data_IF_422918474347
#
_entry.id   IF_422918474347
#
_cell.length_a   1.000
_cell.length_b   1.000
_cell.length_c   1.000
_cell.angle_alpha   90.00
_cell.angle_beta   90.00
_cell.angle_gamma   90.00
#
_symmetry.space_group_name_H-M   'P 1'
#
loop_
_entity.id
_entity.type
_entity.pdbx_description
1 polymer ?
#
# COMPACT_ATOMS: atom_id res chain seq x y z
N UNK A 1 11.95 -1.25 16.09
CA UNK A 1 11.53 -1.35 14.99
C UNK A 1 10.32 -2.07 14.52
N UNK A 2 9.82 -1.69 12.98
CA UNK A 2 8.60 -1.91 12.71
C UNK A 2 8.35 -3.55 13.40
N UNK A 3 6.69 -3.56 13.63
CA UNK A 3 6.35 -5.25 13.87
C UNK A 3 5.40 -5.55 12.82
N UNK A 4 4.85 -4.42 11.80
CA UNK A 4 4.01 -4.39 11.46
C UNK A 4 4.35 -3.47 9.67
N UNK A 5 4.19 -3.52 8.51
CA UNK A 5 4.75 -2.97 7.36
C UNK A 5 3.46 -2.96 6.42
N UNK A 6 2.97 -1.88 6.52
CA UNK A 6 2.20 -1.60 5.47
C UNK A 6 2.34 -0.54 4.32
N UNK A 7 1.96 -1.90 2.84
CA UNK A 7 2.97 -0.71 1.31
C UNK A 7 1.87 -0.49 0.84
N UNK A 8 1.55 1.06 0.65
CA UNK A 8 0.57 1.51 -0.28
C UNK A 8 0.85 1.43 -1.33
N UNK A 9 -0.30 0.68 -2.15
CA UNK A 9 0.01 0.39 -3.83
C UNK A 9 -1.46 0.99 -4.31
N UNK A 10 -2.49 1.78 -3.67
CA UNK A 10 -3.56 2.42 -4.15
C UNK A 10 -3.10 3.47 -5.15
N UNK A 11 -4.43 3.87 -6.04
CA UNK A 11 -4.12 4.42 -6.91
C UNK A 11 -2.60 4.72 -8.02
N UNK A 12 -1.74 3.70 -7.79
CA UNK A 12 -0.74 3.23 -8.80
C UNK A 12 -0.81 2.13 -9.89
N UNK A 13 -1.54 3.20 -10.99
CA UNK A 13 -1.37 2.83 -12.29
C UNK A 13 0.16 2.09 -12.75
N UNK A 14 -0.30 0.80 -12.48
CA UNK A 14 0.89 -0.35 -13.01
C UNK A 14 0.14 0.02 -14.62
N UNK A 15 0.91 0.35 -15.22
CA UNK A 15 0.80 0.55 -16.49
C UNK A 15 1.48 -0.50 -17.39
N UNK A 16 1.43 -1.66 -18.06
CA UNK A 16 1.23 -2.58 -18.71
C UNK A 16 2.85 -2.86 -19.20
N UNK A 17 3.48 -1.86 -19.02
CA UNK A 17 5.31 -1.79 -19.31
C UNK A 17 6.18 -2.48 -18.49
N UNK A 18 6.77 -3.47 -18.93
CA UNK A 18 7.33 -4.05 -18.22
C UNK A 18 8.15 -4.09 -17.09
N UNK A 19 8.82 -2.94 -17.01
CA UNK A 19 9.52 -1.74 -16.33
C UNK A 19 9.02 -1.43 -14.87
N UNK A 20 7.83 -1.21 -14.93
CA UNK A 20 6.94 -1.25 -13.99
C UNK A 20 7.00 -2.13 -13.17
N UNK A 21 6.01 -3.06 -13.43
CA UNK A 21 6.18 -4.84 -12.72
C UNK A 21 7.66 -5.16 -11.96
N UNK A 22 8.82 -4.92 -13.03
CA UNK A 22 10.35 -5.38 -12.27
C UNK A 22 10.52 -4.15 -11.38
N UNK A 23 10.28 -2.87 -11.17
CA UNK A 23 10.71 -2.03 -10.30
C UNK A 23 10.34 -2.21 -9.39
N UNK A 24 8.75 -2.21 -9.36
CA UNK A 24 7.85 -2.59 -8.21
C UNK A 24 8.31 -4.53 -7.69
N UNK A 25 8.49 -5.19 -8.16
CA UNK A 25 9.15 -6.59 -7.93
C UNK A 25 10.58 -6.08 -6.95
N UNK A 26 11.42 -5.47 -7.22
CA UNK A 26 12.56 -4.91 -7.07
C UNK A 26 12.32 -4.41 -5.74
N UNK A 27 11.33 -3.50 -5.51
CA UNK A 27 11.26 -2.87 -3.92
C UNK A 27 10.32 -3.44 -3.37
N UNK A 28 9.49 -4.59 -3.79
CA UNK A 28 8.72 -5.60 -2.90
C UNK A 28 9.79 -6.39 -2.10
N UNK A 29 10.87 -7.19 -2.98
CA UNK A 29 12.26 -7.89 -2.55
C UNK A 29 12.90 -7.11 -1.78
N UNK A 30 12.87 -5.98 -1.80
CA UNK A 30 14.09 -5.25 -1.10
C UNK A 30 13.59 -5.20 0.50
N UNK A 31 11.84 -4.51 0.40
CA UNK A 31 11.05 -4.46 1.62
C UNK A 31 11.01 -6.33 2.06
N UNK A 32 11.02 -6.80 1.85
CA UNK A 32 10.35 -8.27 1.87
C UNK A 32 12.13 -8.75 3.10
N UNK A 33 13.43 -8.62 1.93
CA UNK A 33 14.54 -8.69 2.25
C UNK A 33 14.75 -7.93 3.81
N UNK A 34 14.52 -6.83 4.28
CA UNK A 34 14.99 -5.87 4.79
C UNK A 34 13.96 -5.71 6.00
N UNK A 35 12.51 -6.59 5.94
CA UNK A 35 11.67 -6.51 6.90
C UNK A 35 11.11 -8.12 7.63
N UNK A 36 11.04 -9.30 6.42
CA UNK A 36 10.61 -10.33 6.51
C UNK A 36 11.01 -11.09 8.00
N UNK A 37 12.53 -10.90 8.34
CA UNK A 37 13.13 -11.80 9.41
C UNK A 37 12.59 -10.98 10.83
N UNK A 38 11.80 -9.89 10.70
CA UNK A 38 11.68 -8.44 11.69
C UNK A 38 10.11 -8.26 11.80
N UNK A 39 9.11 -8.35 10.93
CA UNK A 39 8.30 -7.78 10.75
C UNK A 39 6.91 -9.34 11.17
N UNK A 40 6.00 -8.92 11.74
CA UNK A 40 5.65 -10.02 12.27
C UNK A 40 4.16 -10.23 11.22
N UNK A 41 3.91 -9.35 10.37
CA UNK A 41 2.74 -8.71 9.55
C UNK A 41 3.31 -7.77 8.54
N UNK A 42 3.38 -8.17 7.26
CA UNK A 42 3.75 -7.76 5.60
C UNK A 42 2.36 -7.50 4.97
N UNK A 43 2.06 -6.40 5.05
CA UNK A 43 1.02 -6.14 4.03
C UNK A 43 0.90 -5.00 3.32
N UNK A 44 0.31 -5.53 2.12
CA UNK A 44 0.02 -4.78 0.87
C UNK A 44 -1.34 -4.55 0.76
N UNK A 45 -1.53 -2.61 0.55
CA UNK A 45 -3.19 -2.05 0.31
C UNK A 45 -3.18 -1.82 -1.46
N UNK A 46 -4.54 -2.19 -2.02
CA UNK A 46 -4.26 -2.48 -2.80
C UNK A 46 -5.87 -1.54 -3.65
N UNK A 47 -5.98 -1.03 -4.52
CA UNK A 47 -7.68 -0.56 -4.99
C UNK A 47 -7.73 -1.56 -6.22
N UNK A 48 -8.67 -2.75 -6.02
CA UNK A 48 -8.71 -3.71 -6.66
C UNK A 48 -8.56 -4.34 -7.95
N UNK A 49 -8.40 -5.15 -8.17
CA UNK A 49 -7.38 -6.41 -9.22
C UNK A 49 -5.89 -6.85 -9.13
N UNK A 50 -5.95 -6.84 -7.59
CA UNK A 50 -4.88 -8.37 -7.51
C UNK A 50 -5.94 -9.86 -7.61
N UNK A 51 -6.93 -9.37 -8.49
CA UNK A 51 -7.80 -10.86 -8.70
C UNK A 51 -6.71 -11.65 -8.82
N UNK A 52 -6.46 -13.08 -8.19
CA UNK A 52 -6.10 -14.14 -8.68
C UNK A 52 -7.41 -14.39 -9.59
N UNK A 53 -7.66 -14.41 -10.86
CA UNK A 53 -9.12 -14.65 -11.28
C UNK A 53 -9.21 -16.59 -11.23
N UNK A 54 -10.05 -17.13 -10.42
CA UNK A 54 -10.87 -17.81 -10.80
C UNK A 54 -11.93 -17.80 -11.19
N UNK A 55 -11.64 -17.51 -13.03
CA UNK A 55 -12.69 -17.28 -13.83
C UNK A 55 -13.98 -16.19 -14.19
N UNK A 56 -13.68 -15.39 -15.43
CA UNK A 56 -14.46 -14.69 -15.98
C UNK A 56 -14.06 -13.08 -16.48
N UNK A 57 -13.58 -13.11 -17.27
CA UNK A 57 -13.64 -11.61 -18.06
C UNK A 57 -13.76 -9.99 -17.32
N UNK A 58 -12.94 -9.68 -16.94
CA UNK A 58 -12.73 -7.76 -16.71
C UNK A 58 -11.44 -7.59 -16.38
N UNK A 59 -11.08 -6.89 -17.52
CA UNK A 59 -9.88 -6.41 -17.85
C UNK A 59 -8.69 -6.05 -16.79
N UNK A 60 -8.23 -7.21 -17.63
CA UNK A 60 -6.22 -7.73 -17.61
C UNK A 60 -5.75 -6.83 -17.12
N UNK A 61 -5.41 -6.02 -15.49
CA UNK A 61 -3.96 -6.13 -15.23
C UNK A 61 -3.34 -7.89 -14.54
N UNK A 62 -3.51 -8.25 -15.81
CA UNK A 62 -2.23 -9.35 -16.13
C UNK A 62 -0.91 -9.41 -15.56
N UNK A 63 -0.61 -8.80 -13.90
CA UNK A 63 0.70 -8.98 -13.69
C UNK A 63 0.90 -10.47 -13.94
N UNK A 64 1.47 -10.58 -15.53
CA UNK A 64 1.90 -11.43 -15.44
C UNK A 64 3.13 -12.14 -14.37
N UNK A 65 2.65 -13.46 -13.74
CA UNK A 65 3.24 -13.99 -13.15
C UNK A 65 4.55 -14.61 -13.49
N UNK A 66 5.53 -14.24 -13.93
CA UNK A 66 6.88 -15.00 -13.97
C UNK A 66 7.26 -15.14 -12.54
N UNK A 67 7.26 -16.47 -12.40
CA UNK A 67 7.39 -17.30 -11.25
C UNK A 67 7.88 -16.89 -9.75
N UNK A 68 8.42 -15.50 -9.82
CA UNK A 68 8.92 -14.84 -8.78
C UNK A 68 8.02 -13.95 -8.06
N UNK A 69 7.43 -13.35 -9.31
CA UNK A 69 6.56 -12.14 -8.29
C UNK A 69 4.67 -13.28 -7.34
N UNK A 70 4.50 -14.20 -8.12
CA UNK A 70 3.52 -14.90 -7.43
C UNK A 70 4.27 -15.68 -5.47
N UNK A 71 5.69 -15.84 -6.14
CA UNK A 71 6.02 -16.52 -4.10
C UNK A 71 6.42 -15.16 -3.43
N UNK A 72 6.31 -14.23 -4.20
CA UNK A 72 7.08 -12.77 -2.98
C UNK A 72 5.69 -12.70 -2.72
N UNK A 73 4.74 -12.69 -3.60
CA UNK A 73 3.27 -12.20 -2.98
C UNK A 73 2.85 -13.14 -1.91
N UNK A 74 2.88 -14.31 -1.70
CA UNK A 74 2.27 -15.21 -0.70
C UNK A 74 3.00 -14.82 0.35
N UNK A 75 3.81 -14.20 0.64
CA UNK A 75 4.63 -13.42 2.08
C UNK A 75 4.12 -12.30 2.32
N UNK A 76 3.51 -11.61 1.49
CA UNK A 76 2.64 -10.41 1.92
C UNK A 76 1.20 -10.62 2.21
N UNK A 77 0.34 -10.35 3.05
CA UNK A 77 -1.16 -10.31 3.02
C UNK A 77 -1.24 -9.68 2.39
N UNK A 78 -2.17 -9.78 1.50
CA UNK A 78 -3.07 -8.65 0.57
C UNK A 78 -4.22 -7.82 0.81
N UNK A 79 -4.42 -6.71 0.86
CA UNK A 79 -5.79 -6.45 1.71
C UNK A 79 -6.59 -5.66 0.78
N UNK A 80 -7.28 -5.34 -0.32
CA UNK A 80 -8.03 -4.91 -1.46
C UNK A 80 -9.27 -4.62 -1.07
N UNK A 81 -10.27 -3.29 -0.84
CA UNK A 81 -11.61 -3.11 -0.12
C UNK A 81 -11.86 -2.00 -1.15
N UNK A 82 -12.91 -1.80 -1.12
CA UNK A 82 -13.65 -0.67 -1.95
C UNK A 82 -13.54 0.64 -1.66
N UNK A 83 -12.64 1.19 -0.76
CA UNK A 83 -12.42 2.53 -0.29
C UNK A 83 -10.84 2.39 0.76
N UNK A 84 -10.79 3.33 1.03
CA UNK A 84 -9.00 3.38 1.94
C UNK A 84 -9.61 3.04 3.14
N UNK A 85 -10.74 3.85 3.86
CA UNK A 85 -10.96 3.89 5.13
C UNK A 85 -11.63 2.30 5.55
N UNK A 86 -11.71 1.49 4.53
CA UNK A 86 -12.38 -0.17 4.93
C UNK A 86 -11.01 -0.28 4.78
N UNK A 87 -10.13 -0.42 3.64
CA UNK A 87 -8.93 -1.50 3.79
C UNK A 87 -8.34 -1.07 4.99
N UNK A 88 -8.17 0.64 5.32
CA UNK A 88 -7.39 0.59 6.67
C UNK A 88 -7.87 -0.34 8.24
N UNK A 89 -9.30 -0.12 8.01
CA UNK A 89 -9.95 -0.74 9.41
C UNK A 89 -9.77 -2.50 9.22
N UNK A 90 -9.90 -2.45 8.25
CA UNK A 90 -9.16 -4.45 7.76
C UNK A 90 -8.38 -4.47 8.46
N UNK A 91 -6.87 -3.67 8.04
CA UNK A 91 -5.96 -3.88 8.66
C UNK A 91 -5.73 -3.47 10.26
N UNK A 92 -6.28 -2.56 10.71
CA UNK A 92 -6.24 -2.52 12.18
C UNK A 92 -6.59 -3.66 12.69
N UNK A 93 -8.00 -4.54 12.07
CA UNK A 93 -8.29 -5.61 12.60
C UNK A 93 -7.29 -6.21 12.58
N UNK A 94 -6.92 -7.02 12.05
CA UNK A 94 -5.07 -8.09 11.49
C UNK A 94 -4.10 -7.50 12.67
N UNK A 95 -3.91 -6.10 13.27
CA UNK A 95 -2.96 -5.80 13.49
C UNK A 95 -3.05 -5.65 14.99
N UNK A 96 -4.48 -5.59 15.36
CA UNK A 96 -5.41 -5.96 16.69
C UNK A 96 -5.06 -7.47 16.95
N UNK A 97 -5.48 -8.15 16.05
CA UNK A 97 -5.36 -10.01 16.22
C UNK A 97 -4.18 -10.19 16.68
N UNK A 98 -2.98 -9.87 15.97
CA UNK A 98 -1.65 -10.33 16.20
C UNK A 98 -0.92 -8.95 17.41
N UNK A 99 -1.79 -8.41 18.26
CA UNK A 99 -1.23 -7.32 19.34
C UNK A 99 -0.29 -6.43 18.93
N UNK A 100 -0.63 -6.29 17.77
CA UNK A 100 0.69 -5.51 17.10
C UNK A 100 0.86 -4.33 17.70
N UNK A 101 1.94 -3.05 17.37
CA UNK A 101 1.56 -1.29 18.33
C UNK A 101 2.91 -0.98 17.03
N UNK A 102 3.31 -0.91 17.02
CA UNK A 102 4.63 -0.51 16.12
C UNK A 102 4.21 -0.93 14.37
N UNK A 103 4.40 0.03 13.65
CA UNK A 103 3.58 0.31 12.48
C UNK A 103 4.38 1.08 11.46
N UNK A 104 5.26 0.12 10.22
CA UNK A 104 5.64 1.38 8.91
C UNK A 104 4.73 1.24 8.02
N UNK A 105 4.85 2.17 7.64
CA UNK A 105 4.47 2.45 6.27
C UNK A 105 4.67 3.05 4.96
N UNK A 106 4.74 2.30 4.28
CA UNK A 106 5.63 2.74 2.85
C UNK A 106 4.87 3.14 1.71
N UNK A 107 4.60 4.52 1.72
CA UNK A 107 4.08 5.34 1.03
C UNK A 107 4.31 6.01 -0.08
N UNK A 108 3.65 6.28 -1.27
CA UNK A 108 3.82 7.33 -2.27
C UNK A 108 4.18 8.42 -1.69
N UNK A 109 5.09 9.54 -2.06
CA UNK A 109 5.47 10.47 -1.12
C UNK A 109 4.44 11.71 -1.36
N UNK A 110 3.20 11.40 -2.54
CA UNK A 110 2.10 12.48 -2.50
C UNK A 110 1.32 11.97 -2.45
N UNK A 111 1.27 10.82 -1.59
CA UNK A 111 0.40 9.94 -0.56
C UNK A 111 0.06 10.33 0.72
N UNK A 112 1.40 10.67 1.19
CA UNK A 112 2.15 10.54 2.81
C UNK A 112 0.83 11.65 3.69
N UNK A 113 0.45 13.02 3.05
CA UNK A 113 -0.20 13.57 4.38
C UNK A 113 -1.71 12.81 3.91
N UNK A 114 -2.40 12.58 2.86
CA UNK A 114 -3.43 11.98 2.87
C UNK A 114 -3.96 10.57 4.14
N UNK A 115 -2.63 9.92 4.01
CA UNK A 115 -2.74 8.79 4.82
C UNK A 115 -2.45 8.70 5.86
N UNK A 116 -1.55 9.76 6.20
CA UNK A 116 -1.22 10.33 7.72
C UNK A 116 -2.71 10.85 8.30
N UNK A 117 -3.43 11.66 7.59
CA UNK A 117 -5.22 12.13 7.21
C UNK A 117 -6.02 11.08 8.10
N UNK A 118 -5.64 9.57 7.43
CA UNK A 118 -6.58 8.59 7.69
C UNK A 118 -6.54 7.91 8.38
N UNK A 119 -4.86 7.90 8.85
CA UNK A 119 -4.38 7.40 10.48
C UNK A 119 -5.46 7.85 11.26
N UNK A 120 -5.20 9.35 11.56
CA UNK A 120 -5.15 10.23 12.53
C UNK A 120 -6.77 10.09 12.79
N UNK A 121 -7.56 9.30 12.08
CA UNK A 121 -9.20 9.38 12.45
C UNK A 121 -9.45 7.94 12.54
N UNK A 122 -8.64 6.94 12.28
CA UNK A 122 -9.14 5.59 13.04
C UNK A 122 -8.45 4.84 13.55
N UNK A 123 -6.97 5.31 14.04
CA UNK A 123 -6.48 4.79 14.90
C UNK A 123 -6.08 5.56 15.91
N UNK A 124 -5.66 4.75 17.26
CA UNK A 124 -5.77 5.40 18.54
C UNK A 124 -4.40 5.58 18.73
N UNK A 125 -4.08 6.56 19.76
CA UNK A 125 -2.45 6.77 20.19
C UNK A 125 -1.86 5.27 21.02
N UNK A 126 -2.17 4.37 20.34
CA UNK A 126 -1.78 2.82 21.13
C UNK A 126 -0.92 2.03 20.33
N UNK A 127 -1.04 3.04 18.78
CA UNK A 127 -0.19 2.73 17.62
C UNK A 127 0.71 3.57 17.42
N UNK A 128 2.28 3.06 17.13
CA UNK A 128 3.33 3.84 16.44
C UNK A 128 3.27 3.72 15.31
N UNK A 129 3.24 4.99 14.79
CA UNK A 129 3.69 5.05 13.09
C UNK A 129 5.10 5.59 12.27
N UNK A 130 5.88 4.87 11.77
CA UNK A 130 6.43 5.41 10.93
C UNK A 130 6.98 5.55 9.64
N UNK A 131 6.78 6.22 8.82
CA UNK A 131 6.26 6.60 7.45
C UNK A 131 7.82 6.31 6.90
N UNK A 132 7.73 5.85 5.65
CA UNK A 132 8.99 5.77 4.48
C UNK A 132 8.19 6.03 3.00
N UNK A 133 8.89 7.09 2.37
CA UNK A 133 8.37 7.00 0.87
C UNK A 133 8.80 6.23 0.04
N UNK A 134 7.73 5.18 -0.60
CA UNK A 134 7.90 4.18 -1.85
C UNK A 134 8.47 4.92 -2.96
N UNK A 135 9.61 5.10 -3.07
CA UNK A 135 10.57 5.47 -4.26
C UNK A 135 10.31 4.30 -5.27
N UNK A 136 9.85 4.71 -6.56
CA UNK A 136 9.26 3.95 -7.77
C UNK A 136 9.61 5.13 -8.53
N UNK A 137 11.06 4.72 -8.97
CA UNK A 137 11.15 5.74 -10.33
C UNK A 137 10.87 5.00 -11.57
N UNK A 138 9.63 5.39 -12.09
CA UNK A 138 9.01 4.90 -13.42
C UNK A 138 10.07 5.74 -14.71
N UNK A 139 10.77 4.79 -15.05
CA UNK A 139 11.79 5.62 -16.43
C UNK A 139 10.28 5.43 -17.18
N UNK A 140 9.62 6.47 -17.69
CA UNK A 140 8.54 6.79 -19.26
C UNK A 140 7.24 7.54 -18.53
N UNK A 141 7.56 8.26 -17.28
CA UNK A 141 6.72 9.25 -16.89
C UNK A 141 6.61 9.83 -15.61
N UNK A 142 7.24 10.73 -15.13
CA UNK A 142 6.70 11.42 -14.27
C UNK A 142 5.44 11.11 -13.91
N UNK A 143 5.01 10.45 -12.88
CA UNK A 143 3.38 10.57 -12.43
C UNK A 143 4.05 12.15 -12.33
N UNK A 144 3.51 13.21 -12.49
CA UNK A 144 3.62 14.97 -12.61
C UNK A 144 3.91 14.82 -10.76
N UNK A 145 5.16 14.88 -10.77
CA UNK A 145 5.31 15.83 -9.32
C UNK A 145 4.92 16.90 -9.58
N UNK A 146 3.68 16.87 -9.14
CA UNK A 146 2.75 18.01 -9.62
C UNK A 146 3.43 18.19 -7.77
N UNK A 147 4.22 19.41 -7.78
CA UNK A 147 4.77 20.09 -6.34
C UNK A 147 3.06 20.54 -5.52
N UNK A 148 2.39 19.11 -5.43
CA UNK A 148 1.58 18.72 -4.35
C UNK A 148 1.92 19.57 -3.35
N UNK A 149 1.28 20.94 -2.57
CA UNK A 149 1.82 21.22 -1.15
C UNK A 149 1.47 20.39 -0.53
N UNK A 150 2.16 19.80 0.50
CA UNK A 150 1.91 18.61 1.69
C UNK A 150 0.57 19.30 2.46
N UNK A 151 -0.39 19.79 1.80
CA UNK A 151 -1.71 20.38 2.92
C UNK A 151 -2.72 19.60 2.00
N UNK A 152 -3.32 18.93 3.21
CA UNK A 152 -4.81 18.23 2.98
C UNK A 152 -5.79 19.45 2.65
N UNK A 153 -6.46 19.67 1.24
CA UNK A 153 -7.64 20.33 1.43
C UNK A 153 -8.55 19.96 2.36
N UNK A 154 -9.60 21.06 2.67
CA UNK A 154 -10.88 20.55 3.07
C UNK A 154 -12.10 19.94 2.78
N UNK A 155 -11.53 19.90 1.67
CA UNK A 155 -12.40 18.82 0.24
C UNK A 155 -12.09 17.67 0.67
N UNK A 156 -10.91 17.18 0.71
CA UNK A 156 -10.09 16.05 0.87
C UNK A 156 -10.08 15.27 2.23
N UNK A 157 -10.13 15.97 3.37
CA UNK A 157 -10.67 15.88 4.73
C UNK A 157 -11.89 15.88 4.55
N UNK A 158 -13.13 16.12 4.32
CA UNK A 158 -14.26 15.62 4.08
C UNK A 158 -14.76 14.51 3.37
N UNK A 159 -13.75 14.24 2.21
CA UNK A 159 -13.86 12.85 1.37
C UNK A 159 -13.62 11.52 2.52
N UNK A 160 -12.55 12.15 3.08
CA UNK A 160 -11.70 10.91 4.53
C UNK A 160 -13.25 10.74 5.24
N UNK A 161 -13.58 11.84 5.78
CA UNK A 161 -15.11 11.31 6.49
C UNK A 161 -16.16 10.76 6.05
N UNK A 162 -16.19 11.24 5.12
CA UNK A 162 -17.46 10.47 4.47
C UNK A 162 -17.14 9.18 4.12
N UNK A 163 -16.13 8.39 4.46
CA UNK A 163 -15.55 7.19 4.31
C UNK A 163 -15.53 6.35 5.29
N UNK A 164 -15.59 7.05 6.03
CA UNK A 164 -15.68 6.42 7.76
C UNK A 164 -17.24 6.72 8.38
#
# INVERSE_FOLDING_TARGET
>A
MAEAVLIDLFGLKLNSQKNCHQTLLKTLNAVQYHHAAKAKFLCIMCCSNISYERDGEQDNCEIETSNGLSALLEEFEIVSCPSMAATLYTIKQKIDEKNLSSIKVIVPRHRKTLMKAFIDQLFTDVYNFEFEDLQVTFRGGLFKQSIEINVITAQELRGIQNEI
#
